data_IF_116731858001
#
_entry.id   IF_116731858001
#
_cell.length_a   1.000
_cell.length_b   1.000
_cell.length_c   1.000
_cell.angle_alpha   90.00
_cell.angle_beta   90.00
_cell.angle_gamma   90.00
#
_symmetry.space_group_name_H-M   'P 1'
#
loop_
_entity.id
_entity.type
_entity.pdbx_description
1 polymer ?
#
# COMPACT_ATOMS: atom_id res chain seq x y z
N UNK A 1 -14.13 -4.61 12.18
CA UNK A 1 -13.51 -3.31 11.80
C UNK A 1 -14.75 -2.49 10.65
N UNK A 2 -15.62 -1.89 11.08
CA UNK A 2 -16.33 -1.36 9.72
C UNK A 2 -15.59 -0.54 9.27
N UNK A 3 -15.50 -0.64 8.06
CA UNK A 3 -15.09 0.21 7.29
C UNK A 3 -16.42 1.19 6.76
N UNK A 4 -16.86 2.23 6.70
CA UNK A 4 -17.51 2.73 5.66
C UNK A 4 -17.01 3.38 4.26
N UNK A 5 -17.42 2.78 3.29
CA UNK A 5 -17.26 2.84 2.02
C UNK A 5 -18.26 3.68 1.69
N UNK A 6 -17.59 4.90 1.88
CA UNK A 6 -18.23 6.36 1.47
C UNK A 6 -17.30 7.47 0.95
N UNK A 7 -17.29 7.47 -0.84
CA UNK A 7 -15.95 7.83 -1.09
C UNK A 7 -16.56 7.97 -3.12
N UNK A 8 -17.79 8.17 -3.18
CA UNK A 8 -18.33 7.70 -4.76
C UNK A 8 -18.28 9.31 -5.30
N UNK A 9 -16.62 9.77 -5.38
CA UNK A 9 -16.91 11.11 -6.41
C UNK A 9 -17.59 10.98 -7.07
N UNK A 10 -17.83 12.04 -7.54
CA UNK A 10 -18.93 12.39 -8.78
C UNK A 10 -18.03 13.04 -10.14
N UNK A 11 -18.22 12.84 -11.28
CA UNK A 11 -16.98 13.54 -12.47
C UNK A 11 -16.81 14.59 -12.47
N UNK A 12 -17.59 15.55 -12.01
CA UNK A 12 -17.58 17.01 -11.59
C UNK A 12 -16.93 17.19 -10.70
N UNK A 13 -16.80 16.72 -9.57
CA UNK A 13 -15.97 16.73 -8.30
C UNK A 13 -14.45 16.39 -8.56
N UNK A 14 -14.74 15.13 -9.20
CA UNK A 14 -12.99 14.53 -9.61
C UNK A 14 -12.70 15.29 -10.43
N UNK A 15 -12.90 15.95 -11.91
CA UNK A 15 -12.46 17.11 -12.41
C UNK A 15 -11.89 17.90 -11.83
N UNK A 16 -12.10 18.62 -10.53
CA UNK A 16 -12.13 19.33 -9.26
C UNK A 16 -10.77 19.30 -8.98
N UNK A 17 -10.21 18.06 -8.94
CA UNK A 17 -9.19 17.09 -8.36
C UNK A 17 -8.18 17.20 -9.46
N UNK A 18 -8.27 17.36 -10.52
CA UNK A 18 -7.17 16.91 -11.60
C UNK A 18 -5.98 18.33 -11.03
N UNK A 19 -4.62 17.77 -11.14
CA UNK A 19 -3.61 18.29 -10.63
C UNK A 19 -3.19 18.64 -9.03
N UNK A 20 -4.37 17.39 -8.23
CA UNK A 20 -3.97 18.26 -6.96
C UNK A 20 -4.04 16.43 -6.04
N UNK A 21 -3.51 16.89 -5.39
CA UNK A 21 -2.79 15.17 -4.68
C UNK A 21 -4.21 14.52 -3.93
N UNK A 22 -4.28 13.50 -4.50
CA UNK A 22 -5.96 12.54 -3.80
C UNK A 22 -4.88 11.50 -3.42
N UNK A 23 -6.19 11.10 -2.13
CA UNK A 23 -6.26 9.64 -2.04
C UNK A 23 -6.59 8.48 -2.38
N UNK A 24 -5.47 6.95 -2.75
CA UNK A 24 -6.21 6.07 -3.35
C UNK A 24 -5.89 4.93 -2.83
N UNK A 25 -7.43 4.31 -2.52
CA UNK A 25 -7.47 2.81 -1.78
C UNK A 25 -7.65 1.77 -2.94
N UNK A 26 -6.99 1.03 -2.92
CA UNK A 26 -7.06 -0.47 -3.63
C UNK A 26 -7.23 -1.75 -3.23
N UNK A 27 -7.69 -1.51 -1.82
CA UNK A 27 -8.20 -3.08 -0.53
C UNK A 27 -6.61 -3.28 -0.70
N UNK A 28 -6.62 -4.13 -1.08
CA UNK A 28 -5.54 -4.98 -0.49
C UNK A 28 -4.08 -4.92 -1.39
N UNK A 29 -3.75 -4.32 -2.27
CA UNK A 29 -2.84 -3.46 -3.08
C UNK A 29 -2.31 -2.34 -2.42
N UNK A 30 -2.76 -2.06 -1.22
CA UNK A 30 -2.85 -0.73 -0.42
C UNK A 30 -3.23 0.65 -0.82
N UNK A 31 -2.79 1.56 0.70
CA UNK A 31 -3.12 2.81 0.42
C UNK A 31 -2.32 4.00 -0.09
N UNK A 32 -2.32 4.91 -0.92
CA UNK A 32 -1.61 5.88 -2.18
C UNK A 32 -2.05 7.15 -1.52
N UNK A 33 -1.22 8.17 -2.07
CA UNK A 33 -1.22 9.66 -1.78
C UNK A 33 -0.58 9.62 -3.56
N UNK A 34 -1.62 10.48 -4.51
CA UNK A 34 -0.61 10.90 -5.95
C UNK A 34 -1.38 12.08 -6.76
N UNK A 35 -0.84 12.26 -7.22
CA UNK A 35 -1.40 13.81 -8.23
C UNK A 35 -2.38 13.02 -9.30
N UNK A 36 -3.33 13.29 -9.01
CA UNK A 36 -4.24 13.02 -10.01
C UNK A 36 -4.30 13.56 -11.47
N UNK A 37 -3.98 12.83 -13.03
CA UNK A 37 -3.73 13.71 -13.91
C UNK A 37 -4.66 13.94 -15.09
N UNK A 38 -5.69 12.81 -14.98
CA UNK A 38 -6.74 12.68 -15.93
C UNK A 38 -7.50 11.61 -15.58
N UNK A 39 -9.21 12.04 -16.01
CA UNK A 39 -10.24 11.79 -16.59
C UNK A 39 -10.67 10.90 -17.79
N UNK A 40 -11.38 9.51 -17.41
CA UNK A 40 -11.31 9.39 -18.94
C UNK A 40 -12.89 8.49 -18.84
N UNK A 41 -14.12 8.51 -19.86
CA UNK A 41 -14.94 7.33 -19.44
C UNK A 41 -15.77 7.68 -18.63
N UNK A 42 -17.07 6.89 -18.64
CA UNK A 42 -18.35 7.04 -17.98
C UNK A 42 -18.97 5.33 -17.36
N UNK A 43 -18.86 4.86 -15.73
CA UNK A 43 -18.21 6.10 -14.91
C UNK A 43 -16.69 6.17 -15.26
N UNK A 44 -16.68 7.79 -14.54
CA UNK A 44 -15.33 7.98 -14.79
C UNK A 44 -13.98 7.33 -14.23
N UNK A 45 -13.04 7.12 -14.97
CA UNK A 45 -11.93 7.07 -14.80
C UNK A 45 -10.70 7.77 -14.66
N UNK A 46 -9.70 7.36 -13.92
CA UNK A 46 -8.64 8.51 -13.92
C UNK A 46 -7.34 7.99 -13.33
N UNK A 47 -6.30 8.29 -13.95
CA UNK A 47 -4.94 7.82 -13.82
C UNK A 47 -4.44 9.20 -12.76
N UNK A 48 -3.45 8.29 -11.88
CA UNK A 48 -2.34 8.95 -10.89
C UNK A 48 -1.08 8.62 -10.79
N UNK A 49 -0.26 9.56 -10.62
CA UNK A 49 1.06 9.81 -10.51
C UNK A 49 1.34 9.81 -8.79
N UNK A 50 2.21 8.60 -8.19
CA UNK A 50 2.25 7.89 -6.65
C UNK A 50 3.25 9.18 -6.66
N UNK A 51 2.66 9.75 -5.41
CA UNK A 51 3.64 10.72 -4.82
C UNK A 51 3.69 10.22 -3.08
N UNK A 52 3.33 9.09 -2.80
CA UNK A 52 3.67 8.80 -1.03
C UNK A 52 2.97 7.45 -1.27
N UNK A 53 2.95 6.60 0.00
CA UNK A 53 2.67 5.52 0.10
C UNK A 53 2.19 5.60 1.98
N UNK A 54 0.88 5.91 2.11
CA UNK A 54 0.44 6.17 3.39
C UNK A 54 0.24 4.58 3.85
N UNK A 55 -0.29 3.24 3.35
CA UNK A 55 -0.36 1.57 3.76
C UNK A 55 0.28 1.07 2.46
N UNK A 56 0.91 0.03 3.10
CA UNK A 56 1.77 -0.67 1.77
C UNK A 56 0.87 -1.63 1.17
N UNK A 57 1.29 -2.26 0.32
CA UNK A 57 0.19 -3.81 0.03
C UNK A 57 0.11 -4.69 1.33
N UNK A 58 -0.92 -5.53 1.45
CA UNK A 58 -1.42 -6.62 2.56
C UNK A 58 -0.11 -7.72 1.91
N UNK A 59 0.76 -8.02 2.67
CA UNK A 59 1.41 -8.95 2.20
C UNK A 59 1.17 -10.99 2.85
N UNK A 60 0.11 -10.91 3.53
CA UNK A 60 -0.35 -12.30 4.11
C UNK A 60 -1.45 -12.62 3.73
N UNK A 61 -1.94 -11.95 2.45
CA UNK A 61 -3.56 -12.54 2.16
C UNK A 61 -3.06 -13.95 1.14
N UNK A 62 -4.14 -15.10 1.38
CA UNK A 62 -3.70 -16.12 0.54
C UNK A 62 -2.14 -16.86 0.43
N UNK A 63 -1.26 -16.79 1.40
CA UNK A 63 0.08 -18.08 0.71
C UNK A 63 0.63 -17.14 -0.02
N UNK A 64 0.16 -16.32 -0.59
CA UNK A 64 1.25 -15.41 -1.60
C UNK A 64 1.64 -14.23 -0.89
N UNK A 65 3.32 -14.85 -0.96
CA UNK A 65 4.69 -14.08 -0.23
C UNK A 65 4.88 -12.58 -0.55
N UNK A 66 4.51 -11.55 -0.97
CA UNK A 66 4.80 -10.40 -1.49
C UNK A 66 3.96 -9.96 -2.49
N UNK A 67 3.13 -9.31 -2.50
CA UNK A 67 2.03 -8.62 -3.17
C UNK A 67 3.37 -7.49 -3.54
N UNK A 68 3.19 -6.78 -4.76
CA UNK A 68 3.85 -5.74 -5.21
C UNK A 68 3.55 -4.51 -5.33
N UNK A 69 3.45 -3.80 -3.74
CA UNK A 69 2.87 -2.23 -3.71
C UNK A 69 3.44 -1.14 -4.86
N UNK A 70 2.62 -0.28 -5.10
CA UNK A 70 2.93 1.10 -5.87
C UNK A 70 3.95 1.92 -5.14
N UNK A 71 4.90 2.23 -5.81
CA UNK A 71 6.38 3.24 -5.41
C UNK A 71 5.86 4.82 -5.94
N UNK A 72 6.41 5.89 -4.95
CA UNK A 72 6.44 7.51 -5.53
C UNK A 72 6.99 7.22 -7.17
N UNK A 73 6.37 8.19 -7.72
CA UNK A 73 6.89 8.16 -9.10
C UNK A 73 5.90 7.55 -10.71
N UNK A 74 5.42 5.85 -9.80
CA UNK A 74 4.22 4.81 -10.68
C UNK A 74 3.02 5.76 -11.09
N UNK A 75 2.50 4.92 -11.98
CA UNK A 75 1.13 5.70 -12.13
C UNK A 75 0.09 4.31 -11.95
N UNK A 76 -0.89 4.79 -11.51
CA UNK A 76 -2.12 3.86 -11.01
C UNK A 76 -3.29 4.03 -11.51
N UNK A 77 -3.85 3.15 -12.47
CA UNK A 77 -5.04 3.60 -12.71
C UNK A 77 -6.55 3.55 -11.87
N UNK A 78 -7.07 4.29 -11.62
CA UNK A 78 -8.43 4.18 -10.71
C UNK A 78 -9.71 4.64 -11.17
N UNK A 79 -11.08 4.41 -10.30
CA UNK A 79 -11.87 4.49 -10.26
C UNK A 79 -12.47 5.22 -9.37
N UNK A 80 -14.33 5.91 -9.60
CA UNK A 80 -14.87 6.73 -9.19
C UNK A 80 -15.42 6.24 -7.71
N UNK A 81 -14.64 5.36 -6.98
CA UNK A 81 -15.09 4.47 -6.06
C UNK A 81 -13.63 4.49 -4.97
N UNK A 82 -12.60 4.52 -5.76
CA UNK A 82 -11.05 4.37 -5.02
C UNK A 82 -10.47 5.37 -4.54
N UNK A 83 -10.93 6.85 -4.76
CA UNK A 83 -10.19 8.20 -4.80
C UNK A 83 -10.61 8.97 -3.95
N UNK A 84 -9.87 10.02 -3.07
CA UNK A 84 -10.99 11.10 -2.52
C UNK A 84 -10.12 11.94 -2.44
N UNK A 85 -9.86 13.38 -2.21
CA UNK A 85 -9.35 14.08 -1.69
C UNK A 85 -7.76 14.01 -0.47
N UNK A 86 -6.81 13.68 -0.26
CA UNK A 86 -5.51 13.82 0.01
C UNK A 86 -5.45 14.41 1.73
N UNK A 87 -5.94 13.98 2.77
CA UNK A 87 -5.88 15.04 4.01
C UNK A 87 -3.86 14.99 4.96
N UNK A 88 -3.58 14.19 4.21
CA UNK A 88 -2.22 14.09 4.69
C UNK A 88 -1.01 13.28 3.45
N UNK A 89 0.47 13.85 3.85
CA UNK A 89 1.53 12.89 2.96
C UNK A 89 1.33 11.40 3.01
N UNK A 90 1.79 11.18 2.09
CA UNK A 90 1.89 9.77 2.73
C UNK A 90 3.65 9.60 2.64
N UNK A 91 4.51 8.26 3.14
CA UNK A 91 5.84 8.37 3.42
C UNK A 91 6.31 8.23 1.71
N UNK A 92 7.43 8.94 2.01
CA UNK A 92 8.26 9.24 0.63
C UNK A 92 9.07 8.19 -0.51
N UNK A 93 8.72 6.77 0.21
CA UNK A 93 9.38 5.46 -0.11
C UNK A 93 8.16 4.21 0.34
N UNK A 94 8.39 3.29 -0.57
CA UNK A 94 7.61 1.97 -0.11
C UNK A 94 8.73 1.07 1.11
N UNK A 95 9.62 1.73 1.08
CA UNK A 95 10.80 0.96 1.86
C UNK A 95 10.25 1.71 3.41
N UNK A 96 10.29 2.48 3.56
CA UNK A 96 9.66 3.22 4.72
C UNK A 96 8.38 3.16 5.41
N UNK A 97 7.28 2.59 4.28
CA UNK A 97 6.05 2.83 4.32
C UNK A 97 6.35 1.23 5.23
N UNK A 98 6.34 0.00 4.80
CA UNK A 98 6.85 -1.22 5.07
C UNK A 98 7.38 -0.67 6.65
N UNK A 99 8.43 -0.12 6.71
CA UNK A 99 9.20 -0.04 8.00
C UNK A 99 8.27 0.51 8.93
N UNK A 100 7.65 2.05 8.92
CA UNK A 100 6.48 1.98 9.72
C UNK A 100 5.49 1.12 10.44
N UNK A 101 5.50 0.28 8.84
CA UNK A 101 4.23 -0.88 9.36
C UNK A 101 4.60 -1.94 10.38
N UNK A 102 6.01 -2.55 10.21
CA UNK A 102 6.19 -3.72 11.01
C UNK A 102 6.91 -2.51 12.50
N UNK A 103 7.19 -0.93 12.66
CA UNK A 103 7.52 -0.41 14.26
C UNK A 103 5.93 -0.13 14.49
N UNK A 104 4.84 -0.42 14.26
CA UNK A 104 3.70 0.25 14.34
C UNK A 104 3.29 -1.69 14.95
N UNK A 105 3.63 -2.81 14.29
CA UNK A 105 3.46 -4.23 14.56
C UNK A 105 3.98 -4.34 15.96
N UNK A 106 5.03 -4.12 15.83
CA UNK A 106 5.89 -4.47 17.26
C UNK A 106 5.87 -3.66 18.14
N UNK A 107 5.80 -2.67 18.02
CA UNK A 107 4.96 -1.47 19.41
C UNK A 107 4.11 -1.96 20.04
N UNK A 108 2.86 -2.49 18.89
CA UNK A 108 1.62 -2.91 19.57
C UNK A 108 1.24 -4.30 19.87
N UNK A 109 2.38 -4.50 19.86
CA UNK A 109 2.42 -5.95 20.56
C UNK A 109 3.17 -6.46 22.11
N UNK A 110 2.81 -5.21 23.02
CA UNK A 110 2.77 -5.32 24.09
C UNK A 110 1.94 -6.03 24.68
N UNK A 111 0.83 -5.83 24.29
CA UNK A 111 -0.75 -6.22 24.51
C UNK A 111 -1.39 -7.78 24.43
N UNK A 112 -0.86 -8.25 23.49
CA UNK A 112 -1.84 -9.51 22.51
C UNK A 112 -1.07 -10.89 22.82
N UNK A 113 0.39 -10.99 23.75
CA UNK A 113 1.11 -12.28 23.69
C UNK A 113 0.23 -13.45 24.40
N UNK A 114 -1.13 -13.16 24.74
CA UNK A 114 -1.72 -14.04 25.35
C UNK A 114 -3.03 -14.52 24.87
N UNK A 115 -3.29 -14.28 23.21
CA UNK A 115 -4.19 -14.80 22.52
C UNK A 115 -3.99 -16.25 21.74
N UNK A 116 -4.99 -16.62 21.39
CA UNK A 116 -5.07 -17.73 20.41
C UNK A 116 -4.58 -17.64 18.70
N UNK A 117 -4.67 -16.21 18.85
CA UNK A 117 -4.12 -15.75 17.73
C UNK A 117 -2.56 -15.34 17.58
N UNK A 118 -1.35 -15.35 18.63
CA UNK A 118 0.00 -15.43 18.63
C UNK A 118 1.00 -15.91 16.85
N UNK A 119 0.42 -16.67 16.35
CA UNK A 119 0.70 -17.49 15.34
C UNK A 119 0.33 -16.69 13.93
N UNK A 120 -0.60 -16.10 14.36
CA UNK A 120 -1.00 -15.05 12.90
C UNK A 120 -0.40 -13.88 13.08
N UNK A 121 0.10 -13.57 14.13
CA UNK A 121 0.93 -12.03 14.78
C UNK A 121 2.17 -12.12 14.13
N UNK A 122 2.79 -13.41 13.95
CA UNK A 122 4.31 -13.85 14.09
C UNK A 122 4.09 -13.62 12.48
N UNK A 123 3.53 -14.36 11.86
CA UNK A 123 3.53 -14.22 10.56
C UNK A 123 3.19 -13.67 9.67
N UNK A 124 2.51 -12.36 10.55
CA UNK A 124 2.36 -11.12 10.04
C UNK A 124 3.86 -10.43 10.14
N UNK A 125 4.23 -10.32 11.09
CA UNK A 125 6.04 -9.77 11.46
C UNK A 125 7.26 -10.23 10.83
N UNK A 126 6.79 -11.57 10.25
CA UNK A 126 7.96 -11.93 9.89
C UNK A 126 7.75 -11.91 7.74
N UNK A 127 6.11 -11.80 7.34
CA UNK A 127 6.11 -11.33 6.39
C UNK A 127 6.73 -10.17 6.18
N UNK A 128 6.23 -9.20 6.83
CA UNK A 128 6.54 -7.59 6.89
C UNK A 128 8.72 -7.33 7.16
N UNK A 129 8.79 -8.61 8.11
CA UNK A 129 10.31 -8.43 7.25
C UNK A 129 10.87 -9.07 6.22
N UNK A 130 10.34 -10.25 5.84
CA UNK A 130 10.88 -10.90 4.70
C UNK A 130 10.42 -9.36 3.77
N UNK A 131 9.26 -8.92 3.20
CA UNK A 131 9.19 -7.72 2.01
C UNK A 131 10.16 -6.56 2.47
N UNK A 132 10.57 -6.18 3.63
CA UNK A 132 11.63 -5.37 4.09
C UNK A 132 12.90 -5.67 2.98
N UNK A 133 13.77 -7.14 3.49
CA UNK A 133 15.14 -7.45 2.84
C UNK A 133 14.55 -7.33 1.46
N UNK A 134 13.73 -8.03 1.03
CA UNK A 134 13.33 -7.64 -0.45
C UNK A 134 13.26 -6.29 -0.91
N UNK A 135 12.65 -5.67 -0.31
CA UNK A 135 12.31 -4.19 -1.40
C UNK A 135 13.58 -3.20 -0.80
N UNK A 136 14.87 -3.70 0.26
CA UNK A 136 16.19 -3.44 0.27
C UNK A 136 17.05 -3.91 -1.08
N UNK A 137 16.46 -5.10 -1.09
CA UNK A 137 17.16 -5.52 -2.43
C UNK A 137 16.89 -5.16 -3.70
N UNK A 138 15.51 -4.68 -3.91
CA UNK A 138 15.31 -3.82 -5.37
C UNK A 138 16.13 -3.01 -5.25
N UNK A 139 16.15 -1.98 -4.19
CA UNK A 139 16.03 -0.61 -4.42
C UNK A 139 18.05 -0.54 -4.54
N UNK A 140 18.55 -1.17 -4.17
CA UNK A 140 20.15 -1.71 -4.19
C UNK A 140 20.10 -2.17 -5.42
N UNK A 141 19.43 -2.95 -6.45
CA UNK A 141 20.17 -3.99 -7.49
C UNK A 141 19.49 -3.12 -8.75
N UNK A 142 18.23 -2.28 -8.67
CA UNK A 142 17.22 -1.64 -9.55
C UNK A 142 16.38 -3.14 -10.01
N UNK A 143 16.61 -4.38 -9.43
CA UNK A 143 15.81 -5.66 -9.79
C UNK A 143 14.59 -5.46 -9.67
N UNK A 144 13.40 -5.38 -10.80
CA UNK A 144 11.83 -5.58 -10.57
C UNK A 144 11.26 -6.26 -9.75
N UNK A 145 11.95 -7.46 -10.21
CA UNK A 145 10.85 -8.95 -10.15
C UNK A 145 12.30 -9.80 -8.82
N UNK A 146 11.52 -9.25 -7.58
CA UNK A 146 11.80 -10.46 -6.79
C UNK A 146 11.38 -12.21 -6.89
N UNK A 147 12.14 -13.17 -6.94
CA UNK A 147 11.43 -14.45 -7.43
C UNK A 147 10.48 -14.87 -5.73
N UNK A 148 9.54 -15.09 -5.47
CA UNK A 148 9.01 -16.08 -4.26
C UNK A 148 10.12 -16.33 -3.18
N UNK A 149 11.09 -17.50 -3.94
CA UNK A 149 12.54 -17.87 -3.12
C UNK A 149 13.01 -17.14 -2.78
N UNK A 150 13.50 -15.46 -2.85
CA UNK A 150 14.14 -14.51 -2.08
C UNK A 150 13.42 -14.09 -0.63
N UNK A 151 12.64 -14.14 -0.51
CA UNK A 151 11.32 -14.14 0.38
C UNK A 151 11.70 -14.90 1.55
N UNK A 152 11.40 -16.45 1.42
CA UNK A 152 11.55 -17.61 2.04
C UNK A 152 13.14 -17.35 2.73
N UNK A 153 14.19 -17.15 1.71
CA UNK A 153 15.49 -17.41 2.72
C UNK A 153 16.24 -16.30 3.22
N UNK A 154 15.08 -15.19 3.33
CA UNK A 154 15.28 -13.61 4.18
C UNK A 154 14.90 -14.09 5.49
N UNK A 155 13.84 -14.74 5.95
CA UNK A 155 12.86 -15.00 7.08
C UNK A 155 13.48 -16.20 7.60
N UNK A 156 14.69 -16.68 7.64
CA UNK A 156 15.46 -17.89 7.98
C UNK A 156 16.18 -17.34 9.32
#
# INVERSE_FOLDING_TARGET
>A
MHVKQEFVVNKNEAQKLIGRNVRVWLGAEGVYVGELLELTGSPWRGRVRVTGVLEPAQHLDHGVVCRRGHRPGEFIDVSHATVCPAKKSGHSSYLSAVQAQLNLHMGSHSGYQTSRHAWVNEAFGRALRAVLVAEERRVATGQWRLRPEDGEHAAA
#
